data_IF_143783280007
#
_entry.id   IF_143783280007
#
_cell.length_a   1.000
_cell.length_b   1.000
_cell.length_c   1.000
_cell.angle_alpha   90.00
_cell.angle_beta   90.00
_cell.angle_gamma   90.00
#
_symmetry.space_group_name_H-M   'P 1'
#
loop_
_entity.id
_entity.type
_entity.pdbx_description
1 polymer ?
#
# COMPACT_ATOMS: atom_id res chain seq x y z
N UNK A 1 23.68 12.74 -14.88
CA UNK A 1 23.47 12.70 -13.30
C UNK A 1 23.19 14.33 -13.89
N UNK A 2 23.11 15.34 -14.14
CA UNK A 2 22.45 16.33 -14.37
C UNK A 2 20.72 16.86 -14.17
N UNK A 3 20.02 16.02 -15.31
CA UNK A 3 18.68 15.92 -15.74
C UNK A 3 18.18 15.82 -14.17
N UNK A 4 18.68 14.87 -13.51
CA UNK A 4 17.62 14.53 -12.06
C UNK A 4 17.52 15.15 -11.27
N UNK A 5 18.38 15.82 -11.26
CA UNK A 5 18.60 16.95 -9.71
C UNK A 5 17.88 18.39 -10.33
N UNK A 6 18.20 18.64 -11.44
CA UNK A 6 17.97 19.61 -12.06
C UNK A 6 15.86 19.93 -11.84
N UNK A 7 15.33 17.86 -11.98
CA UNK A 7 13.85 18.36 -12.47
C UNK A 7 13.13 18.30 -10.63
N UNK A 8 14.27 17.63 -9.35
CA UNK A 8 13.87 17.63 -8.23
C UNK A 8 13.75 18.97 -7.76
N UNK A 9 14.86 20.18 -8.10
CA UNK A 9 15.22 21.44 -7.84
C UNK A 9 14.26 22.29 -8.10
N UNK A 10 13.92 22.06 -9.82
CA UNK A 10 12.26 22.29 -10.22
C UNK A 10 10.88 22.09 -9.37
N UNK A 11 10.79 20.64 -9.10
CA UNK A 11 9.96 20.50 -8.07
C UNK A 11 9.90 20.97 -7.05
N UNK A 12 10.97 21.56 -6.12
CA UNK A 12 10.68 22.09 -4.85
C UNK A 12 10.48 23.38 -4.99
N UNK A 13 10.96 24.00 -6.36
CA UNK A 13 10.59 25.39 -6.35
C UNK A 13 9.08 25.80 -6.61
N UNK A 14 8.29 24.65 -7.43
CA UNK A 14 6.95 25.13 -7.60
C UNK A 14 6.17 24.42 -6.22
N UNK A 15 6.88 23.38 -5.36
CA UNK A 15 6.26 23.49 -4.07
C UNK A 15 6.52 24.41 -3.12
N UNK A 16 7.47 25.02 -3.20
CA UNK A 16 7.83 26.32 -2.25
C UNK A 16 6.63 27.35 -2.56
N UNK A 17 6.93 27.88 -4.10
CA UNK A 17 6.25 28.68 -4.44
C UNK A 17 4.03 28.13 -4.36
N UNK A 18 3.54 27.26 -4.36
CA UNK A 18 2.46 26.68 -4.24
C UNK A 18 2.28 26.97 -2.78
N UNK A 19 3.01 26.53 -1.65
CA UNK A 19 2.88 27.23 -0.58
C UNK A 19 2.80 28.07 -0.12
N UNK A 20 3.76 29.46 -0.40
CA UNK A 20 3.23 30.44 0.33
C UNK A 20 1.97 31.69 -0.24
N UNK A 21 1.75 30.72 -1.96
CA UNK A 21 0.22 31.41 -1.92
C UNK A 21 -0.59 30.11 -1.25
N UNK A 22 -0.63 29.12 -0.96
CA UNK A 22 -1.93 28.79 -0.79
C UNK A 22 -1.95 28.33 1.26
N UNK A 23 -0.56 29.06 2.03
CA UNK A 23 -0.39 28.97 3.24
C UNK A 23 -0.50 27.20 3.90
N UNK A 24 -0.17 26.17 2.78
CA UNK A 24 -0.44 24.94 3.14
C UNK A 24 1.09 24.34 3.02
N UNK A 25 1.80 24.03 4.19
CA UNK A 25 2.88 23.57 4.56
C UNK A 25 3.08 21.91 4.00
N UNK A 26 3.96 21.44 3.64
CA UNK A 26 4.58 20.00 3.02
C UNK A 26 4.88 20.09 4.37
N UNK A 27 4.90 18.23 4.23
CA UNK A 27 5.03 17.25 5.67
C UNK A 27 6.37 16.71 5.15
N UNK A 28 7.27 17.21 5.52
CA UNK A 28 8.82 16.44 4.59
C UNK A 28 8.88 15.05 5.85
N UNK A 29 8.78 15.13 6.92
CA UNK A 29 9.03 13.68 7.84
C UNK A 29 8.14 12.76 7.46
N UNK A 30 6.61 12.93 6.54
CA UNK A 30 5.80 12.32 5.93
C UNK A 30 6.03 11.57 4.47
N UNK A 31 7.47 12.60 4.28
CA UNK A 31 7.42 12.30 2.20
C UNK A 31 8.42 11.07 2.49
N UNK A 32 8.03 10.52 1.46
CA UNK A 32 8.49 9.22 0.88
C UNK A 32 8.63 9.21 -0.43
N UNK A 33 9.96 8.60 -0.79
CA UNK A 33 10.06 8.13 -2.11
C UNK A 33 10.17 6.60 -2.51
N UNK A 34 9.86 6.30 -3.50
CA UNK A 34 9.82 5.29 -4.57
C UNK A 34 10.51 5.02 -5.52
N UNK A 35 11.06 4.00 -5.87
CA UNK A 35 11.58 3.26 -7.45
C UNK A 35 10.53 2.48 -7.80
N UNK A 36 10.12 3.30 -9.56
CA UNK A 36 9.33 2.73 -10.24
C UNK A 36 10.14 1.67 -10.69
N UNK A 37 11.40 1.52 -11.38
CA UNK A 37 12.20 0.09 -11.60
C UNK A 37 12.64 -0.84 -10.37
N UNK A 38 12.24 -0.05 -9.09
CA UNK A 38 12.57 -1.05 -7.83
C UNK A 38 14.31 -0.78 -7.59
N UNK A 39 14.64 -0.65 -8.93
CA UNK A 39 16.21 -0.34 -9.01
C UNK A 39 17.19 0.70 -7.97
N UNK A 40 17.96 1.00 -7.24
CA UNK A 40 18.59 1.96 -6.41
C UNK A 40 19.24 2.74 -7.55
N UNK A 41 19.21 3.87 -7.37
CA UNK A 41 20.09 5.44 -7.99
C UNK A 41 20.70 5.67 -6.99
N UNK A 42 22.10 5.80 -7.59
CA UNK A 42 22.85 6.56 -6.31
C UNK A 42 22.89 8.55 -6.47
N UNK A 43 21.97 8.55 -7.39
CA UNK A 43 22.01 10.20 -7.97
C UNK A 43 20.56 10.62 -7.16
N UNK A 44 19.83 9.41 -7.32
CA UNK A 44 18.69 9.63 -6.50
C UNK A 44 18.66 9.54 -5.25
N UNK A 45 19.32 8.79 -4.42
CA UNK A 45 19.98 8.61 -3.28
C UNK A 45 20.41 9.88 -2.68
N UNK A 46 21.38 10.67 -3.24
CA UNK A 46 21.79 11.91 -2.70
C UNK A 46 21.21 12.84 -2.73
N UNK A 47 20.12 12.85 -4.08
CA UNK A 47 19.33 13.86 -3.48
C UNK A 47 18.34 13.68 -2.86
N UNK A 48 17.76 12.81 -2.52
CA UNK A 48 16.80 12.21 -1.41
C UNK A 48 17.27 13.15 0.11
N UNK A 49 18.95 12.78 0.50
CA UNK A 49 18.98 13.10 1.54
C UNK A 49 19.38 14.45 1.53
N UNK A 50 19.76 15.29 0.26
CA UNK A 50 19.55 16.89 0.38
C UNK A 50 18.14 17.42 0.63
N UNK A 51 17.20 16.83 0.85
CA UNK A 51 15.83 17.11 0.64
C UNK A 51 15.12 16.38 2.28
N UNK A 52 16.21 15.97 3.14
CA UNK A 52 15.33 15.42 4.12
C UNK A 52 14.85 14.21 4.03
N UNK A 53 14.59 13.66 2.92
CA UNK A 53 13.41 12.33 2.38
C UNK A 53 14.25 11.21 2.89
N UNK A 54 14.25 10.54 3.98
CA UNK A 54 14.92 9.33 4.63
C UNK A 54 14.12 7.83 3.91
N UNK A 55 12.77 7.77 3.52
CA UNK A 55 12.71 6.42 3.28
C UNK A 55 12.54 6.67 1.74
N UNK A 56 13.24 5.88 1.16
CA UNK A 56 12.89 5.72 -0.04
C UNK A 56 13.05 3.85 -0.60
N UNK A 57 11.78 3.31 -1.06
CA UNK A 57 10.83 2.07 -1.66
C UNK A 57 11.38 1.43 -2.32
N UNK A 58 12.55 0.36 -2.37
CA UNK A 58 12.97 -0.28 -3.73
C UNK A 58 12.47 -2.07 -4.12
N UNK A 59 13.03 -2.48 -4.88
CA UNK A 59 12.29 -4.18 -4.66
C UNK A 59 13.60 -4.40 -3.47
N UNK A 60 14.96 -3.75 -3.01
CA UNK A 60 15.99 -5.04 -1.67
C UNK A 60 14.63 -4.41 -0.06
N UNK A 61 13.73 -3.40 -0.31
CA UNK A 61 12.73 -2.87 0.60
C UNK A 61 12.31 -3.98 1.62
N UNK A 62 12.38 -4.04 2.63
CA UNK A 62 11.48 -5.58 3.61
C UNK A 62 10.10 -4.91 3.40
N UNK A 63 9.89 -3.41 3.15
CA UNK A 63 8.25 -3.74 2.84
C UNK A 63 7.65 -2.95 2.19
N UNK A 64 6.35 -3.48 1.49
CA UNK A 64 6.35 -2.62 0.37
C UNK A 64 5.27 -1.37 0.72
N UNK A 65 5.82 -0.76 -0.70
CA UNK A 65 5.35 0.86 -0.51
C UNK A 65 4.09 1.04 -0.42
N UNK A 66 3.35 1.95 0.40
CA UNK A 66 1.72 2.34 0.89
C UNK A 66 1.32 3.63 -0.21
N UNK A 67 0.24 3.24 -0.96
CA UNK A 67 -0.67 4.63 -1.35
C UNK A 67 -1.90 4.06 -1.08
N UNK A 68 -2.56 5.13 -0.03
CA UNK A 68 -3.74 5.16 -0.42
C UNK A 68 -4.15 3.59 0.26
N UNK A 69 -3.82 3.00 1.38
CA UNK A 69 -3.97 2.16 1.55
C UNK A 69 -3.97 0.52 0.83
N UNK A 70 -3.51 0.88 -0.74
CA UNK A 70 -2.48 -0.07 -1.55
C UNK A 70 -1.30 -0.33 -1.00
N UNK A 71 -0.66 -1.25 -1.97
CA UNK A 71 0.84 -2.08 -1.10
C UNK A 71 1.06 -2.00 -2.80
N UNK A 72 2.42 -1.97 -3.11
CA UNK A 72 3.21 -1.67 -4.42
C UNK A 72 4.31 -2.98 -3.90
N UNK A 73 4.26 -4.04 -4.44
CA UNK A 73 5.34 -5.12 -4.50
C UNK A 73 6.44 -4.79 -5.52
N UNK A 74 7.24 -4.84 -5.23
CA UNK A 74 8.55 -5.12 -6.56
C UNK A 74 9.06 -6.70 -6.85
N UNK A 75 8.85 -7.49 -5.88
CA UNK A 75 9.17 -9.02 -5.96
C UNK A 75 7.93 -9.99 -4.98
N UNK A 76 8.01 -11.21 -4.96
CA UNK A 76 7.56 -12.19 -4.87
C UNK A 76 7.69 -12.12 -3.22
N UNK A 77 8.70 -12.00 -2.61
CA UNK A 77 8.48 -11.67 -0.87
C UNK A 77 7.12 -10.60 -0.23
N UNK A 78 7.82 -8.98 -1.09
CA UNK A 78 6.78 -8.42 -0.74
C UNK A 78 5.23 -8.45 -1.39
N UNK A 79 5.29 -9.41 -2.26
CA UNK A 79 3.69 -9.92 -2.54
C UNK A 79 2.83 -10.71 -1.29
N UNK A 80 4.29 -11.94 -1.20
CA UNK A 80 3.61 -12.90 -0.52
C UNK A 80 2.96 -11.82 1.22
N UNK A 81 3.95 -11.04 1.98
CA UNK A 81 3.49 -10.26 2.64
C UNK A 81 2.25 -9.45 2.72
N UNK A 82 2.01 -8.75 1.66
CA UNK A 82 0.82 -8.33 1.33
C UNK A 82 -0.18 -8.86 1.29
N UNK A 83 -0.42 -10.22 0.48
CA UNK A 83 -1.33 -11.59 0.80
C UNK A 83 -1.46 -11.65 2.21
N UNK A 84 -0.44 -11.99 3.22
CA UNK A 84 -0.91 -12.46 4.52
C UNK A 84 -1.57 -11.00 4.96
N UNK A 85 -1.08 -9.64 5.02
CA UNK A 85 -1.83 -8.66 5.61
C UNK A 85 -3.11 -8.93 5.16
N UNK A 86 -3.57 -9.55 3.80
CA UNK A 86 -4.98 -8.91 3.40
C UNK A 86 -5.80 -10.04 4.03
N UNK A 87 -5.06 -11.24 4.29
CA UNK A 87 -5.51 -12.56 4.57
C UNK A 87 -6.57 -12.45 6.36
N UNK A 88 -5.09 -11.24 7.17
CA UNK A 88 -4.62 -11.13 8.33
C UNK A 88 -6.36 -10.12 8.27
N UNK A 89 -6.48 -9.13 7.65
CA UNK A 89 -7.74 -8.53 7.46
C UNK A 89 -9.25 -9.27 7.66
N UNK A 90 -8.99 -10.01 6.48
CA UNK A 90 -10.19 -10.78 6.39
C UNK A 90 -10.33 -11.83 7.76
N UNK A 91 -9.45 -12.67 8.08
CA UNK A 91 -10.07 -13.14 9.12
C UNK A 91 -10.15 -12.18 10.72
N UNK A 92 -9.46 -11.03 10.74
CA UNK A 92 -9.94 -10.16 12.01
C UNK A 92 -11.63 -9.73 11.83
N UNK A 93 -11.56 -9.59 10.62
CA UNK A 93 -13.35 -9.22 9.98
C UNK A 93 -14.35 -10.26 10.38
N UNK A 94 -13.81 -12.02 9.91
CA UNK A 94 -14.87 -12.48 10.02
C UNK A 94 -15.28 -12.81 11.99
N UNK A 95 -13.99 -12.86 12.37
CA UNK A 95 -13.96 -13.32 14.19
C UNK A 95 -14.70 -12.36 14.66
N UNK A 96 -15.06 -10.79 13.95
CA UNK A 96 -15.39 -9.65 14.28
C UNK A 96 -16.81 -10.07 14.07
N UNK A 97 -17.37 -10.13 13.54
CA UNK A 97 -18.83 -10.29 12.45
C UNK A 97 -19.09 -11.86 13.38
N UNK A 98 -18.66 -12.70 13.27
CA UNK A 98 -18.94 -14.17 13.86
C UNK A 98 -20.10 -14.06 15.26
N UNK A 99 -19.07 -13.03 16.13
CA UNK A 99 -19.75 -12.63 17.66
C UNK A 99 -21.49 -11.86 17.83
N UNK A 100 -21.56 -11.38 16.02
CA UNK A 100 -22.60 -10.86 15.84
C UNK A 100 -23.90 -11.65 15.94
N UNK A 101 -24.09 -13.04 16.32
CA UNK A 101 -25.40 -13.54 16.15
C UNK A 101 -25.91 -13.24 14.76
N UNK A 102 -25.77 -13.00 14.07
CA UNK A 102 -26.23 -12.95 12.56
C UNK A 102 -27.28 -14.29 11.97
N UNK A 103 -28.09 -14.09 11.46
CA UNK A 103 -29.32 -14.85 10.87
C UNK A 103 -28.07 -15.33 8.97
N UNK A 104 -28.30 -16.26 8.80
CA UNK A 104 -27.45 -17.11 7.59
C UNK A 104 -27.79 -15.89 6.59
N UNK A 105 -28.59 -15.45 6.23
CA UNK A 105 -28.93 -14.55 5.33
C UNK A 105 -27.89 -12.88 5.82
N UNK A 106 -27.92 -12.82 6.57
CA UNK A 106 -27.30 -11.50 7.32
C UNK A 106 -25.77 -11.98 7.28
N UNK A 107 -25.06 -13.25 7.46
CA UNK A 107 -23.75 -13.55 7.11
C UNK A 107 -23.26 -13.53 6.05
N UNK A 108 -24.62 -14.18 4.63
CA UNK A 108 -23.91 -14.03 3.24
C UNK A 108 -23.79 -11.97 3.00
N UNK A 109 -24.78 -11.45 3.42
CA UNK A 109 -24.56 -10.20 3.22
C UNK A 109 -23.55 -9.30 3.46
N UNK A 110 -23.22 -9.77 5.00
CA UNK A 110 -21.79 -9.46 5.29
C UNK A 110 -20.42 -9.91 4.61
N UNK A 111 -20.49 -10.84 4.04
CA UNK A 111 -19.51 -11.63 3.28
C UNK A 111 -19.59 -10.64 2.03
N UNK A 112 -20.45 -10.41 1.39
CA UNK A 112 -20.58 -9.96 0.12
C UNK A 112 -20.24 -8.56 -0.08
N UNK A 113 -20.76 -7.89 0.64
CA UNK A 113 -20.60 -6.44 0.89
C UNK A 113 -19.61 -6.02 1.32
N UNK A 114 -18.91 -6.98 2.51
CA UNK A 114 -18.25 -6.23 3.71
C UNK A 114 -16.83 -6.56 3.22
N UNK A 115 -16.68 -7.94 3.47
CA UNK A 115 -15.23 -8.89 3.08
C UNK A 115 -14.93 -9.06 1.79
N UNK A 116 -15.65 -8.62 0.98
CA UNK A 116 -15.59 -9.29 -0.53
C UNK A 116 -15.17 -7.45 -1.26
N UNK A 117 -15.68 -6.41 -0.82
CA UNK A 117 -15.20 -5.37 -0.97
C UNK A 117 -14.16 -5.00 -0.77
N UNK A 118 -13.29 -5.44 0.59
CA UNK A 118 -12.45 -5.08 0.66
C UNK A 118 -11.17 -5.71 0.12
N UNK A 119 -11.79 -7.42 -0.07
CA UNK A 119 -10.73 -7.92 -0.47
C UNK A 119 -10.65 -7.29 -2.43
N UNK A 120 -11.74 -7.39 -2.76
CA UNK A 120 -11.85 -6.47 -4.07
C UNK A 120 -10.80 -5.05 -4.47
N UNK A 121 -10.64 -4.77 -3.49
CA UNK A 121 -10.01 -3.26 -3.31
C UNK A 121 -8.80 -3.60 -3.44
N UNK A 122 -8.42 -4.39 -2.75
CA UNK A 122 -7.02 -5.54 -1.97
C UNK A 122 -6.53 -5.63 -3.88
N UNK A 123 -7.20 -6.54 -4.18
CA UNK A 123 -6.86 -7.52 -5.41
C UNK A 123 -6.46 -6.30 -6.70
N UNK A 124 -7.30 -5.02 -6.45
CA UNK A 124 -6.91 -3.97 -7.52
C UNK A 124 -5.57 -4.28 -8.01
N UNK A 125 -4.85 -3.59 -6.58
CA UNK A 125 -2.79 -3.53 -7.32
C UNK A 125 -2.15 -4.74 -7.34
N UNK A 126 -2.58 -6.14 -6.48
CA UNK A 126 -2.48 -7.20 -6.06
C UNK A 126 -2.49 -8.25 -6.98
N UNK A 127 -1.57 -9.05 -7.31
CA UNK A 127 -1.78 -10.36 -8.06
C UNK A 127 -1.85 -11.95 -7.62
N UNK A 128 -2.87 -12.04 -7.28
CA UNK A 128 -2.78 -12.88 -6.13
C UNK A 128 -1.87 -14.27 -6.39
N UNK A 129 -1.76 -14.99 -5.64
CA UNK A 129 -2.05 -16.78 -5.57
C UNK A 129 -2.44 -17.18 -5.82
N UNK A 130 -2.87 -18.36 -6.64
CA UNK A 130 -3.41 -19.02 -6.03
C UNK A 130 -4.25 -20.05 -4.16
N UNK A 131 -2.99 -20.00 -4.43
CA UNK A 131 -2.64 -19.93 -2.63
C UNK A 131 -3.53 -19.32 -1.94
N UNK A 132 -3.34 -17.74 -2.01
CA UNK A 132 -4.18 -17.01 -1.04
C UNK A 132 -5.65 -16.67 -1.90
N UNK A 133 -6.18 -16.87 -2.54
CA UNK A 133 -7.44 -17.23 -3.01
C UNK A 133 -8.42 -18.41 -2.32
N UNK A 134 -7.62 -19.88 -1.94
CA UNK A 134 -7.53 -20.64 -1.80
C UNK A 134 -8.18 -20.84 -0.30
N UNK A 135 -6.82 -19.56 0.10
CA UNK A 135 -7.35 -19.35 2.08
C UNK A 135 -8.27 -18.51 2.31
N UNK A 136 -8.79 -17.35 1.27
CA UNK A 136 -9.74 -16.60 1.32
C UNK A 136 -10.68 -16.93 1.13
N UNK A 137 -10.96 -17.80 0.46
CA UNK A 137 -12.32 -18.78 0.68
C UNK A 137 -12.93 -19.20 1.32
N UNK A 138 -11.31 -20.32 1.89
CA UNK A 138 -11.80 -21.26 3.02
C UNK A 138 -12.10 -20.14 4.51
N UNK A 139 -11.56 -18.99 4.77
CA UNK A 139 -11.76 -18.45 6.00
C UNK A 139 -13.51 -17.81 5.53
N UNK A 140 -13.51 -16.98 4.89
CA UNK A 140 -15.33 -16.93 4.60
C UNK A 140 -16.15 -17.81 4.40
N UNK A 141 -15.68 -19.06 4.03
CA UNK A 141 -17.00 -20.26 4.47
C UNK A 141 -16.89 -20.91 5.81
N UNK A 142 -16.13 -20.32 6.47
CA UNK A 142 -16.13 -20.37 7.84
C UNK A 142 -17.21 -19.37 8.27
N UNK A 143 -17.49 -18.11 7.99
CA UNK A 143 -18.32 -17.87 8.77
C UNK A 143 -19.81 -17.84 8.36
N UNK A 144 -19.79 -18.11 7.02
CA UNK A 144 -21.31 -18.71 6.54
C UNK A 144 -22.01 -19.62 6.87
#
# INVERSE_FOLDING_TARGET
MHACMQHLYRLQQHMANYAAVSNANFNDDKSEAFSLSGRRSPAWVRAFEEINVHTYHRQVSITAFRYLGLYFAYNHVQRAQMEKMLLNTVKTQCAIYNQRQLSIRGRVTVVNSLILSKVWYGLSMLWPTKMFLVNIKSCVYQLV
#
